data_IF_824942608048
#
_entry.id   IF_824942608048
#
_cell.length_a   1.000
_cell.length_b   1.000
_cell.length_c   1.000
_cell.angle_alpha   90.00
_cell.angle_beta   90.00
_cell.angle_gamma   90.00
#
_symmetry.space_group_name_H-M   'P 1'
#
loop_
_entity.id
_entity.type
_entity.pdbx_description
1 polymer ?
#
# COMPACT_ATOMS: atom_id res chain seq x y z
N UNK A 1 45.94 65.88 30.62
CA UNK A 1 46.57 64.22 30.73
C UNK A 1 45.66 63.75 31.48
N UNK A 2 45.34 62.68 30.20
CA UNK A 2 44.16 61.44 30.45
C UNK A 2 43.07 61.54 31.50
N UNK A 3 41.88 61.18 30.90
CA UNK A 3 40.98 60.17 31.48
C UNK A 3 40.93 59.16 30.73
N UNK A 4 40.50 58.15 31.96
CA UNK A 4 40.23 56.25 31.67
C UNK A 4 38.70 56.49 31.41
N UNK A 5 37.92 56.50 29.95
CA UNK A 5 36.78 55.29 29.71
C UNK A 5 36.99 54.39 29.73
N UNK A 6 35.79 53.98 30.73
CA UNK A 6 35.47 52.75 30.76
C UNK A 6 34.54 52.27 29.55
N UNK A 7 34.22 51.37 29.18
CA UNK A 7 33.47 51.17 28.00
C UNK A 7 32.41 49.61 28.11
N UNK A 8 31.51 49.44 28.86
CA UNK A 8 30.70 48.45 29.05
C UNK A 8 30.35 47.98 27.44
N UNK A 9 30.58 46.59 27.40
CA UNK A 9 29.76 46.19 26.23
C UNK A 9 29.13 45.41 26.98
N UNK A 10 27.91 45.16 26.61
CA UNK A 10 26.54 44.60 26.98
C UNK A 10 26.25 43.74 25.72
N UNK A 11 26.79 42.38 25.82
CA UNK A 11 26.28 41.10 24.91
C UNK A 11 24.63 40.92 25.23
N UNK A 12 23.97 41.05 24.46
CA UNK A 12 22.41 40.69 23.71
C UNK A 12 22.86 39.15 23.42
N UNK A 13 22.26 38.23 24.51
CA UNK A 13 21.83 37.22 24.01
C UNK A 13 20.39 36.78 23.36
N UNK A 14 20.63 36.77 21.77
CA UNK A 14 19.56 36.31 20.99
C UNK A 14 18.84 35.15 21.03
N UNK A 15 17.91 34.66 22.10
CA UNK A 15 17.48 33.58 22.21
C UNK A 15 16.41 33.06 21.16
N UNK A 16 17.28 32.13 19.82
CA UNK A 16 15.66 31.98 19.00
C UNK A 16 14.65 31.09 19.62
N UNK A 17 13.75 31.85 19.49
CA UNK A 17 12.33 30.94 19.94
C UNK A 17 11.88 30.14 19.06
N UNK A 18 12.31 28.60 18.43
CA UNK A 18 11.69 27.91 17.67
C UNK A 18 9.84 27.61 18.65
N UNK A 19 9.31 28.32 17.87
CA UNK A 19 7.76 28.15 18.07
C UNK A 19 7.38 27.31 16.60
N UNK A 20 7.19 25.99 17.93
CA UNK A 20 6.95 24.71 17.36
C UNK A 20 5.00 24.59 17.01
N UNK A 21 5.25 25.05 15.81
CA UNK A 21 3.50 24.92 15.33
C UNK A 21 3.01 23.66 15.98
N UNK A 22 1.57 23.60 16.39
CA UNK A 22 1.59 22.38 16.84
C UNK A 22 0.96 22.19 15.19
N UNK A 23 0.71 20.96 14.46
CA UNK A 23 0.49 20.15 13.60
C UNK A 23 -1.02 20.57 13.70
N UNK A 24 -2.06 21.26 12.96
CA UNK A 24 -3.47 21.45 12.66
C UNK A 24 -3.71 20.32 12.24
N UNK A 25 -4.55 19.16 13.29
CA UNK A 25 -5.28 18.12 12.98
C UNK A 25 -6.27 19.11 12.20
N UNK A 26 -6.28 18.62 11.03
CA UNK A 26 -7.26 19.08 9.80
C UNK A 26 -8.99 18.48 10.23
N UNK A 27 -9.18 18.93 10.65
CA UNK A 27 -10.82 17.91 11.10
C UNK A 27 -11.96 18.48 9.97
N UNK A 28 -11.24 17.54 8.85
CA UNK A 28 -12.39 17.65 7.64
C UNK A 28 -13.76 17.23 8.20
N UNK A 29 -14.56 18.46 8.18
CA UNK A 29 -16.00 17.89 8.66
C UNK A 29 -16.93 17.53 7.70
N UNK A 30 -16.36 16.39 7.10
CA UNK A 30 -17.40 15.16 6.53
C UNK A 30 -17.79 14.13 7.03
N UNK A 31 -17.27 13.87 7.96
CA UNK A 31 -17.35 12.32 8.91
C UNK A 31 -17.00 11.34 7.98
N UNK A 32 -15.68 11.50 7.29
CA UNK A 32 -15.05 10.55 6.90
C UNK A 32 -13.68 10.21 7.18
N UNK A 33 -13.01 9.28 6.86
CA UNK A 33 -11.96 8.41 7.97
C UNK A 33 -10.56 8.50 6.82
N UNK A 34 -9.56 8.94 6.85
CA UNK A 34 -8.51 9.07 5.75
C UNK A 34 -7.32 8.33 6.28
N UNK A 35 -6.27 8.23 5.91
CA UNK A 35 -4.93 8.41 6.40
C UNK A 35 -3.98 8.84 6.36
N UNK A 36 -3.55 9.78 7.96
CA UNK A 36 -3.00 10.45 7.93
C UNK A 36 -1.71 10.18 7.06
N UNK A 37 -1.26 9.42 6.63
CA UNK A 37 0.27 9.26 5.89
C UNK A 37 -0.01 7.97 4.49
N UNK A 38 0.45 7.85 3.63
CA UNK A 38 0.19 6.67 2.64
C UNK A 38 0.54 5.79 3.12
N UNK A 39 0.17 5.06 3.38
CA UNK A 39 0.54 3.34 2.56
C UNK A 39 1.23 3.56 1.04
N UNK A 40 1.97 2.09 1.73
CA UNK A 40 2.92 2.42 -0.09
C UNK A 40 2.81 1.00 -0.70
N UNK A 41 2.37 0.73 -1.85
CA UNK A 41 2.59 -0.25 -2.87
C UNK A 41 4.57 -0.78 -3.02
N UNK A 42 4.48 -1.53 -2.17
CA UNK A 42 6.20 -2.02 -2.72
C UNK A 42 6.68 -2.97 -3.37
N UNK A 43 5.49 -3.65 -3.72
CA UNK A 43 6.27 -4.56 -4.83
C UNK A 43 4.85 -5.36 -5.83
N UNK A 44 5.21 -5.79 -7.01
CA UNK A 44 4.38 -6.40 -7.52
C UNK A 44 4.56 -7.88 -8.62
N UNK A 45 4.59 -8.71 -7.95
CA UNK A 45 5.59 -10.35 -8.80
C UNK A 45 4.45 -10.81 -8.86
N UNK A 46 5.00 -11.55 -10.07
CA UNK A 46 4.40 -13.19 -9.97
C UNK A 46 5.54 -14.40 -10.24
N UNK A 47 5.32 -15.52 -9.08
CA UNK A 47 5.82 -16.81 -9.38
C UNK A 47 6.66 -17.15 -11.02
N UNK A 48 5.31 -17.05 -12.01
CA UNK A 48 5.95 -17.22 -13.29
C UNK A 48 4.96 -16.26 -14.18
N UNK A 49 5.84 -15.77 -15.33
CA UNK A 49 5.81 -14.46 -16.06
C UNK A 49 5.22 -15.31 -17.08
N UNK A 50 5.55 -16.25 -17.73
CA UNK A 50 5.14 -17.47 -18.76
C UNK A 50 3.65 -17.01 -18.95
N UNK A 51 3.55 -16.69 -20.43
CA UNK A 51 1.74 -16.97 -20.83
C UNK A 51 1.09 -18.42 -20.81
N UNK A 52 -0.01 -18.26 -20.70
CA UNK A 52 -0.78 -19.60 -20.93
C UNK A 52 -0.59 -20.64 -19.93
N UNK A 53 0.42 -20.52 -18.35
CA UNK A 53 0.92 -21.16 -17.68
C UNK A 53 -0.33 -21.25 -16.09
N UNK A 54 -0.64 -22.42 -16.15
CA UNK A 54 -1.15 -22.57 -14.47
C UNK A 54 -0.08 -22.70 -13.11
N UNK A 55 -0.74 -22.33 -12.38
CA UNK A 55 -0.56 -22.63 -10.78
C UNK A 55 1.05 -21.28 -10.29
N UNK A 56 0.90 -20.28 -11.43
CA UNK A 56 1.60 -18.65 -11.05
C UNK A 56 0.48 -18.32 -9.89
N UNK A 57 1.58 -17.82 -8.73
CA UNK A 57 0.66 -16.79 -7.74
C UNK A 57 1.23 -15.50 -7.87
N UNK A 58 0.37 -14.67 -7.63
CA UNK A 58 0.63 -13.15 -8.08
C UNK A 58 0.88 -12.52 -6.56
N UNK A 59 1.76 -12.07 -6.23
CA UNK A 59 1.87 -11.25 -4.60
C UNK A 59 2.21 -9.54 -5.14
N UNK A 60 1.10 -8.90 -3.96
CA UNK A 60 1.01 -7.58 -4.39
C UNK A 60 1.45 -7.56 -2.80
N UNK A 61 2.95 -6.39 -2.35
CA UNK A 61 3.38 -6.47 -0.68
C UNK A 61 2.93 -4.90 -0.92
N UNK A 62 2.44 -4.56 0.44
CA UNK A 62 2.19 -2.89 0.57
C UNK A 62 2.54 -2.85 2.22
N UNK A 63 3.66 -1.83 2.00
CA UNK A 63 3.83 -0.97 3.77
C UNK A 63 3.13 -0.18 4.21
N UNK A 64 2.87 -0.39 5.58
CA UNK A 64 1.72 0.60 6.25
C UNK A 64 2.66 1.34 7.16
N UNK A 65 3.11 2.33 6.85
CA UNK A 65 3.64 2.94 8.22
C UNK A 65 3.00 3.25 9.50
N UNK A 66 4.36 3.48 10.52
CA UNK A 66 3.44 3.39 11.79
C UNK A 66 3.17 4.49 12.49
N UNK A 67 2.60 5.55 11.38
CA UNK A 67 2.25 7.39 11.59
C UNK A 67 0.85 7.11 10.24
N UNK A 68 0.53 5.97 9.70
CA UNK A 68 -0.52 5.83 8.90
C UNK A 68 -1.83 6.58 9.55
N UNK A 69 -2.27 6.58 10.98
CA UNK A 69 -3.28 6.88 11.74
C UNK A 69 -3.84 5.68 11.36
N UNK A 70 -5.08 5.37 11.15
CA UNK A 70 -5.57 4.41 11.42
C UNK A 70 -5.23 3.14 10.55
N UNK A 71 -5.94 1.74 10.96
CA UNK A 71 -5.92 0.65 10.31
C UNK A 71 -6.53 0.08 8.90
N UNK A 72 -5.93 -0.64 8.10
CA UNK A 72 -6.02 -0.65 6.71
C UNK A 72 -7.14 -1.83 7.06
N UNK A 73 -8.44 -1.82 6.80
CA UNK A 73 -9.78 -2.74 6.55
C UNK A 73 -9.78 -3.69 5.21
N UNK A 74 -9.57 -2.63 4.33
CA UNK A 74 -9.95 -3.42 2.83
C UNK A 74 -8.21 -2.64 1.66
N UNK A 75 -8.29 -4.18 0.83
CA UNK A 75 -7.60 -3.15 -0.10
C UNK A 75 -8.31 -3.46 -1.62
N UNK A 76 -8.46 -3.03 -2.68
CA UNK A 76 -8.64 -3.60 -3.68
C UNK A 76 -7.54 -3.17 -5.00
N UNK A 77 -7.63 -4.37 -5.77
CA UNK A 77 -6.74 -4.74 -7.06
C UNK A 77 -7.79 -4.52 -7.81
N UNK A 78 -7.83 -3.55 -9.32
CA UNK A 78 -8.63 -3.13 -10.14
C UNK A 78 -7.52 -3.48 -11.28
N UNK A 79 -7.61 -4.52 -12.81
CA UNK A 79 -7.17 -4.84 -13.57
C UNK A 79 -7.14 -3.43 -14.42
N UNK A 80 -6.29 -2.20 -14.83
CA UNK A 80 -6.95 -1.30 -15.29
C UNK A 80 -6.42 -1.39 -16.92
N UNK A 81 -5.14 -2.13 -16.78
CA UNK A 81 -4.33 -2.36 -18.28
C UNK A 81 -4.06 -3.92 -18.82
N UNK A 82 -4.29 -4.38 -19.36
CA UNK A 82 -4.03 -6.34 -20.29
C UNK A 82 -4.97 -6.22 -21.39
N UNK A 83 -4.32 -7.01 -22.42
CA UNK A 83 -4.96 -7.53 -23.25
C UNK A 83 -6.20 -8.58 -23.05
N UNK A 84 -6.49 -8.57 -21.95
CA UNK A 84 -7.17 -9.97 -21.65
C UNK A 84 -7.80 -9.38 -20.21
N UNK A 85 -8.72 -9.77 -19.35
CA UNK A 85 -9.02 -10.05 -18.48
C UNK A 85 -8.22 -11.16 -17.30
N UNK A 86 -7.49 -11.50 -16.05
CA UNK A 86 -6.82 -12.17 -15.89
C UNK A 86 -8.31 -12.70 -14.37
N UNK A 87 -8.34 -13.70 -14.48
CA UNK A 87 -9.63 -14.45 -13.43
C UNK A 87 -8.50 -15.02 -12.40
N UNK A 88 -9.29 -14.94 -10.85
CA UNK A 88 -8.39 -15.52 -9.75
C UNK A 88 -9.51 -16.44 -9.60
N UNK A 89 -8.56 -17.55 -8.57
CA UNK A 89 -9.69 -18.30 -7.86
C UNK A 89 -9.85 -17.47 -6.37
N UNK A 90 -10.58 -16.99 -5.93
CA UNK A 90 -10.66 -16.18 -5.21
C UNK A 90 -10.44 -16.43 -3.38
N UNK A 91 -11.46 -17.72 -3.78
CA UNK A 91 -10.99 -18.60 -2.02
C UNK A 91 -9.85 -19.26 -1.75
N UNK A 92 -9.07 -18.87 -2.61
CA UNK A 92 -7.56 -19.19 -2.91
C UNK A 92 -6.35 -18.31 -2.02
N UNK A 93 -6.88 -17.18 -2.00
CA UNK A 93 -6.12 -15.21 -1.65
C UNK A 93 -6.14 -15.90 -0.14
N UNK A 94 -4.61 -15.63 0.27
CA UNK A 94 -4.09 -15.44 1.45
C UNK A 94 -3.47 -13.83 1.62
N UNK A 95 -3.33 -14.06 2.52
CA UNK A 95 -2.47 -12.60 3.17
C UNK A 95 -1.47 -13.41 4.14
N UNK A 96 -0.26 -12.13 4.25
CA UNK A 96 0.62 -12.40 5.40
C UNK A 96 1.50 -11.08 5.68
N UNK A 97 1.89 -11.68 6.80
CA UNK A 97 3.12 -10.31 7.32
C UNK A 97 4.74 -10.60 6.35
N UNK A 98 5.04 -9.73 5.70
CA UNK A 98 6.42 -9.88 5.22
C UNK A 98 6.30 -9.55 3.59
N UNK A 99 7.55 -10.07 3.11
CA UNK A 99 7.25 -10.54 1.85
C UNK A 99 7.27 -11.69 1.11
N UNK A 100 6.80 -11.98 -0.03
CA UNK A 100 6.90 -13.76 -0.67
C UNK A 100 8.15 -14.79 -0.21
N UNK A 101 9.42 -13.90 -0.20
CA UNK A 101 10.65 -14.84 0.18
C UNK A 101 10.29 -14.86 2.19
N UNK A 102 9.86 -13.76 2.57
CA UNK A 102 10.48 -13.95 4.05
C UNK A 102 8.96 -13.58 4.70
N UNK A 103 7.94 -14.63 4.41
CA UNK A 103 6.50 -14.87 5.21
C UNK A 103 6.69 -14.95 5.99
N UNK A 104 6.03 -14.30 6.93
CA UNK A 104 5.35 -14.43 8.33
C UNK A 104 3.81 -14.92 8.50
N UNK A 105 4.01 -14.52 10.31
CA UNK A 105 2.22 -15.16 10.20
C UNK A 105 0.89 -14.27 9.15
N UNK A 106 0.29 -15.19 9.32
CA UNK A 106 -1.00 -15.39 8.19
C UNK A 106 -1.71 -13.93 8.98
N UNK A 107 -2.29 -13.30 7.79
CA UNK A 107 -3.41 -12.12 8.34
C UNK A 107 -4.90 -12.86 7.42
N UNK A 108 -5.79 -12.77 8.70
CA UNK A 108 -7.00 -13.36 8.39
C UNK A 108 -7.71 -12.18 7.43
N UNK A 109 -8.30 -12.82 6.24
CA UNK A 109 -8.87 -12.52 5.83
C UNK A 109 -10.90 -12.88 5.51
N UNK A 110 -11.31 -11.45 5.88
CA UNK A 110 -12.53 -11.73 5.87
C UNK A 110 -13.43 -12.43 5.07
N UNK A 111 -13.39 -11.84 3.97
CA UNK A 111 -13.74 -11.64 2.55
C UNK A 111 -12.61 -11.41 1.69
N UNK A 112 -12.94 -11.64 0.15
CA UNK A 112 -12.78 -11.20 -1.12
C UNK A 112 -13.78 -11.76 -2.02
N UNK A 113 -14.08 -10.21 -2.58
CA UNK A 113 -15.06 -10.34 -3.54
C UNK A 113 -14.59 -10.05 -4.85
N UNK A 114 -14.97 -9.71 -5.64
CA UNK A 114 -15.18 -9.18 -7.44
C UNK A 114 -16.35 -8.17 -7.53
N UNK A 115 -15.99 -7.41 -8.10
CA UNK A 115 -17.19 -6.21 -8.94
C UNK A 115 -17.12 -6.85 -10.01
N UNK A 116 -17.94 -7.16 -10.87
CA UNK A 116 -18.05 -7.64 -12.44
C UNK A 116 -18.19 -6.29 -13.41
N UNK A 117 -18.83 -5.61 -12.94
CA UNK A 117 -18.49 -4.02 -13.89
C UNK A 117 -17.06 -3.62 -14.14
N UNK A 118 -16.40 -3.62 -13.44
CA UNK A 118 -15.27 -3.01 -13.34
C UNK A 118 -13.74 -4.32 -13.02
N UNK A 119 -14.34 -5.34 -12.99
CA UNK A 119 -13.32 -6.30 -12.56
C UNK A 119 -12.37 -5.87 -11.32
N UNK A 120 -12.66 -5.29 -10.33
CA UNK A 120 -12.24 -4.39 -8.94
C UNK A 120 -12.51 -6.09 -8.20
N UNK A 121 -11.43 -6.25 -7.33
CA UNK A 121 -11.53 -7.42 -6.45
C UNK A 121 -11.02 -6.89 -5.33
N UNK A 122 -11.98 -7.01 -4.60
CA UNK A 122 -11.83 -5.90 -2.68
C UNK A 122 -11.47 -7.49 -1.69
N UNK A 123 -10.26 -6.95 -1.46
CA UNK A 123 -9.46 -7.95 -0.10
C UNK A 123 -9.67 -7.36 1.31
N UNK A 124 -11.05 -7.90 1.81
CA UNK A 124 -11.20 -7.15 3.01
C UNK A 124 -10.72 -8.19 4.72
N UNK A 125 -10.31 -7.58 5.34
CA UNK A 125 -9.51 -7.94 6.69
C UNK A 125 -9.95 -7.80 7.92
N UNK A 126 -10.22 -8.65 8.38
CA UNK A 126 -10.55 -9.02 9.98
C UNK A 126 -10.22 -9.92 11.01
N UNK A 127 -9.28 -9.31 12.21
CA UNK A 127 -9.05 -7.86 12.52
C UNK A 127 -8.50 -7.09 11.04
N UNK A 128 -8.21 -5.87 11.08
CA UNK A 128 -7.91 -4.96 9.82
C UNK A 128 -6.45 -4.64 10.26
N UNK A 129 -5.49 -4.36 9.32
CA UNK A 129 -3.99 -4.49 9.79
C UNK A 129 -3.50 -3.39 10.59
N UNK A 130 -3.31 -3.25 11.92
CA UNK A 130 -2.53 -2.18 12.46
C UNK A 130 -1.34 -2.04 11.71
N UNK A 131 -0.78 -0.53 11.68
CA UNK A 131 -0.32 0.26 11.62
C UNK A 131 1.03 -0.39 11.73
N UNK A 132 2.20 0.00 10.97
CA UNK A 132 3.69 -0.81 11.24
C UNK A 132 4.48 -1.64 10.54
N UNK A 133 3.04 -2.53 9.57
CA UNK A 133 3.14 -3.77 9.04
C UNK A 133 3.39 -3.71 7.68
N UNK A 134 4.19 -4.63 7.21
CA UNK A 134 4.48 -4.86 5.87
C UNK A 134 3.91 -6.41 5.30
N UNK A 135 2.44 -5.76 4.36
CA UNK A 135 1.79 -7.84 4.06
C UNK A 135 2.35 -7.88 3.19
N UNK A 136 1.49 -8.68 2.73
CA UNK A 136 1.40 -9.15 1.27
C UNK A 136 0.53 -9.81 0.93
N UNK A 137 -0.43 -10.35 -0.22
CA UNK A 137 -1.28 -10.90 -0.24
C UNK A 137 -1.19 -11.39 -1.56
N UNK A 138 -1.14 -12.67 -1.56
CA UNK A 138 -0.98 -13.60 -2.53
C UNK A 138 -2.43 -14.13 -3.57
N UNK A 139 -2.55 -14.15 -4.52
CA UNK A 139 -3.43 -14.22 -5.32
C UNK A 139 -3.23 -15.69 -6.26
N UNK A 140 -3.83 -16.35 -6.51
CA UNK A 140 -3.92 -17.56 -7.70
C UNK A 140 -4.77 -17.21 -8.68
N UNK A 141 -4.18 -16.83 -10.37
CA UNK A 141 -4.85 -16.59 -11.19
C UNK A 141 -5.42 -18.42 -11.69
N UNK A 142 -6.47 -18.17 -12.40
CA UNK A 142 -6.64 -19.64 -12.89
C UNK A 142 -5.34 -20.36 -14.34
N UNK A 143 -5.33 -18.92 -14.87
CA UNK A 143 -4.06 -19.06 -15.46
C UNK A 143 -3.29 -17.55 -15.83
N UNK A 144 -2.19 -17.80 -16.03
CA UNK A 144 -1.26 -16.61 -16.77
C UNK A 144 -2.50 -16.33 -17.89
N UNK A 145 -1.97 -14.74 -18.33
CA UNK A 145 -2.80 -14.64 -20.03
C UNK A 145 -2.83 -15.03 -20.77
N UNK A 146 -3.20 -15.48 -22.07
CA UNK A 146 -3.04 -15.70 -23.15
C UNK A 146 -1.86 -14.81 -24.11
N UNK A 147 -2.26 -13.82 -24.16
CA UNK A 147 -0.97 -12.64 -24.81
C UNK A 147 0.08 -12.16 -23.86
N UNK A 148 1.34 -11.75 -24.77
CA UNK A 148 2.06 -11.22 -24.08
C UNK A 148 1.91 -9.78 -23.49
N UNK A 149 2.80 -9.30 -22.64
CA UNK A 149 2.27 -7.62 -22.38
C UNK A 149 2.29 -7.07 -20.96
N UNK A 150 2.14 -5.81 -21.05
CA UNK A 150 1.87 -5.19 -19.25
C UNK A 150 0.28 -5.52 -19.05
N UNK A 151 0.30 -6.16 -17.85
CA UNK A 151 -0.60 -6.18 -16.97
C UNK A 151 -0.92 -5.40 -16.00
N UNK A 152 -1.51 -4.72 -15.62
CA UNK A 152 -1.70 -2.98 -14.56
C UNK A 152 -2.77 -3.41 -13.99
N UNK A 153 -2.86 -3.31 -12.64
CA UNK A 153 -3.54 -3.32 -11.75
C UNK A 153 -3.21 -2.38 -10.86
N UNK A 154 -4.22 -1.08 -10.37
CA UNK A 154 -4.88 -0.15 -9.64
C UNK A 154 -5.16 -0.75 -8.56
N UNK A 155 -4.35 -0.61 -7.08
CA UNK A 155 -4.28 -0.92 -5.91
C UNK A 155 -4.89 0.36 -5.04
N UNK A 156 -5.65 -0.07 -4.20
CA UNK A 156 -6.48 1.26 -3.74
C UNK A 156 -6.37 0.69 -2.21
N UNK A 157 -6.20 1.10 -0.98
CA UNK A 157 -6.35 0.78 0.31
C UNK A 157 -7.38 2.06 1.02
N UNK A 158 -7.92 1.29 1.95
CA UNK A 158 -9.79 2.01 2.65
C UNK A 158 -8.85 1.74 4.52
N UNK A 159 -8.97 2.94 5.24
CA UNK A 159 -9.27 2.90 6.44
C UNK A 159 -10.47 2.36 7.02
N UNK A 160 -10.05 1.73 8.51
CA UNK A 160 -11.29 1.51 9.01
C UNK A 160 -11.85 3.07 9.18
N UNK A 161 -13.16 3.04 10.27
CA UNK A 161 -14.37 3.97 10.29
C UNK A 161 -15.46 4.51 9.33
N UNK A 162 -15.60 5.43 9.48
CA UNK A 162 -16.99 5.68 9.20
C UNK A 162 -16.51 6.63 7.72
N UNK A 163 -17.71 6.19 6.60
CA UNK A 163 -17.25 6.20 5.09
C UNK A 163 -15.16 6.34 4.52
N UNK A 164 -14.97 5.64 5.11
CA UNK A 164 -13.47 5.54 4.53
C UNK A 164 -13.10 5.68 3.36
N UNK A 165 -11.88 7.13 3.22
CA UNK A 165 -11.63 7.27 1.80
C UNK A 165 -10.60 6.35 0.90
N UNK A 166 -10.80 5.95 -0.57
CA UNK A 166 -9.68 5.21 -0.45
C UNK A 166 -8.63 6.23 -1.25
N UNK A 167 -7.30 5.56 -0.65
CA UNK A 167 -6.12 6.03 -0.95
C UNK A 167 -5.47 5.03 -2.05
N UNK A 168 -5.62 5.58 -3.21
CA UNK A 168 -4.66 4.69 -4.64
C UNK A 168 -3.46 4.90 -3.94
N UNK A 169 -2.76 3.85 -4.03
CA UNK A 169 -1.32 3.31 -3.61
C UNK A 169 -0.52 3.07 -4.81
N UNK A 170 -1.27 3.00 -6.19
CA UNK A 170 -0.03 3.17 -7.79
C UNK A 170 -0.80 1.72 -8.46
N UNK A 171 0.17 1.89 -9.59
CA UNK A 171 -0.34 0.17 -10.05
C UNK A 171 1.28 -0.91 -10.03
N UNK A 172 0.21 -1.73 -9.80
CA UNK A 172 1.50 -2.75 -9.65
C UNK A 172 1.51 -3.41 -11.25
N UNK A 173 2.61 -3.81 -11.78
CA UNK A 173 2.88 -4.28 -13.04
C UNK A 173 3.39 -5.57 -13.05
N UNK A 174 2.83 -6.76 -13.66
CA UNK A 174 2.99 -7.91 -14.25
C UNK A 174 3.46 -7.80 -15.56
N UNK A 175 4.49 -8.22 -15.98
CA UNK A 175 4.75 -8.24 -17.65
C UNK A 175 4.90 -9.94 -17.60
N UNK A 176 4.02 -10.04 -18.99
CA UNK A 176 3.77 -12.06 -19.47
C UNK A 176 4.55 -11.92 -20.48
N UNK A 177 5.28 -13.16 -20.80
CA UNK A 177 5.98 -13.37 -22.17
C UNK A 177 5.66 -14.56 -22.33
N UNK A 178 6.71 -15.13 -23.94
CA UNK A 178 6.67 -16.40 -24.23
C UNK A 178 7.15 -17.15 -23.47
N UNK A 179 8.94 -16.81 -22.91
CA UNK A 179 9.79 -17.76 -22.13
C UNK A 179 9.53 -17.85 -20.61
N UNK A 180 8.79 -16.92 -19.80
CA UNK A 180 8.85 -16.47 -18.94
C UNK A 180 9.92 -16.49 -18.11
N UNK A 181 9.79 -16.22 -16.88
CA UNK A 181 10.86 -16.07 -15.91
C UNK A 181 9.77 -16.57 -14.80
N UNK A 182 10.99 -17.22 -13.45
CA UNK A 182 10.14 -17.79 -12.54
C UNK A 182 11.27 -16.99 -11.07
N UNK A 183 9.79 -16.08 -10.60
CA UNK A 183 10.21 -15.67 -8.98
C UNK A 183 10.86 -16.84 -8.27
N UNK A 184 11.39 -16.49 -7.56
CA UNK A 184 11.65 -17.75 -6.16
C UNK A 184 11.11 -18.33 -5.37
#
# INVERSE_FOLDING_TARGET
>A
MIHPHFKTILGIISGTIFLSSPLLALNVGNNQTLFNHSPQLLDTVTTLSRIRVQGATYYFTVHLPMNVGESLQQLTLQQTQGLETIYFYLDDTIAFEGRPVNRDNELNIARVKRNLDNNTIAVIFDPPIPPGKTFTIAMKPKSNPEMSGNYQFAITAYPTGENPQGLYLGLGRLNFNQKGDRFP
#
